data_IF_056461562366
#
_entry.id   IF_056461562366
#
_cell.length_a   1.000
_cell.length_b   1.000
_cell.length_c   1.000
_cell.angle_alpha   90.00
_cell.angle_beta   90.00
_cell.angle_gamma   90.00
#
_symmetry.space_group_name_H-M   'P 1'
#
loop_
_entity.id
_entity.type
_entity.pdbx_description
1 polymer ?
#
# COMPACT_ATOMS: atom_id res chain seq x y z
N UNK A 1 -2.23 -8.02 6.59
CA UNK A 1 -2.19 -6.48 6.19
C UNK A 1 -2.19 -5.55 7.98
N UNK A 2 -1.66 -4.24 7.95
CA UNK A 2 -1.62 -3.27 9.15
C UNK A 2 -3.08 -3.10 9.20
N UNK A 3 -4.08 -2.49 8.75
CA UNK A 3 -5.30 -2.22 8.92
C UNK A 3 -6.21 -3.65 9.20
N UNK A 4 -5.94 -5.09 8.95
CA UNK A 4 -6.43 -6.33 9.60
C UNK A 4 -5.49 -6.45 11.21
N UNK A 5 -4.94 -5.89 11.28
CA UNK A 5 -4.01 -6.38 12.87
C UNK A 5 -2.77 -7.58 12.71
N UNK A 6 -2.37 -7.44 11.61
CA UNK A 6 -2.10 -9.17 11.29
C UNK A 6 -0.25 -8.73 11.04
N UNK A 7 -0.19 -7.41 11.37
CA UNK A 7 1.18 -7.13 11.04
C UNK A 7 1.16 -6.10 12.31
N UNK A 8 2.09 -5.54 12.81
CA UNK A 8 2.29 -4.69 13.79
C UNK A 8 2.69 -3.35 13.61
N UNK A 9 2.24 -1.76 13.37
CA UNK A 9 3.01 -1.28 12.97
C UNK A 9 4.32 -0.54 13.54
N UNK A 10 4.62 -0.86 14.18
CA UNK A 10 5.87 -0.82 15.14
C UNK A 10 6.98 -1.38 14.66
N UNK A 11 6.65 -2.91 14.88
CA UNK A 11 7.35 -4.09 13.76
C UNK A 11 8.06 -3.59 12.17
N UNK A 12 6.87 -2.91 11.76
CA UNK A 12 7.23 -2.63 10.26
C UNK A 12 8.35 -1.25 10.32
N UNK A 13 7.70 -0.26 10.73
CA UNK A 13 8.66 0.68 10.90
C UNK A 13 10.33 0.30 11.54
N UNK A 14 10.15 -0.40 12.60
CA UNK A 14 11.53 -0.63 12.86
C UNK A 14 12.22 -1.61 12.00
N UNK A 15 11.83 -2.55 11.36
CA UNK A 15 12.65 -3.09 9.99
C UNK A 15 12.78 -1.93 8.75
N UNK A 16 11.74 -1.30 8.80
CA UNK A 16 12.38 -0.10 7.45
C UNK A 16 13.43 0.32 7.88
N UNK A 17 13.26 1.23 9.06
CA UNK A 17 14.80 1.95 9.72
C UNK A 17 15.51 1.23 9.96
N UNK A 18 16.34 -0.31 10.18
CA UNK A 18 17.15 -1.08 9.92
C UNK A 18 17.37 -2.17 8.77
N UNK A 19 16.26 -1.71 7.40
CA UNK A 19 17.00 -2.77 6.41
C UNK A 19 18.28 -2.44 5.53
N UNK A 20 18.38 -3.61 5.28
CA UNK A 20 19.70 -3.34 4.63
C UNK A 20 20.14 -2.17 3.67
N UNK A 21 21.07 -1.27 3.37
CA UNK A 21 21.62 0.00 2.62
C UNK A 21 20.55 -0.90 1.28
N UNK A 22 21.31 -1.70 1.00
CA UNK A 22 20.70 -2.14 -0.35
C UNK A 22 19.55 -2.29 -1.16
N UNK A 23 18.56 -2.65 -0.10
CA UNK A 23 17.19 -3.30 0.14
C UNK A 23 16.34 -2.21 -0.44
N UNK A 24 15.28 -2.20 -1.40
CA UNK A 24 14.84 -1.49 -1.66
C UNK A 24 13.44 -2.16 -1.24
N UNK A 25 12.22 -1.56 -0.71
CA UNK A 25 10.86 -1.82 0.21
C UNK A 25 9.65 -1.29 -0.50
N UNK A 26 9.18 -1.49 -1.45
CA UNK A 26 7.59 -1.15 -2.35
C UNK A 26 6.42 -1.13 -1.07
N UNK A 27 5.93 -0.33 -0.40
CA UNK A 27 4.62 -0.63 0.25
C UNK A 27 2.91 -0.25 -0.42
N UNK A 28 2.30 -1.10 -0.44
CA UNK A 28 1.18 -1.17 -1.45
C UNK A 28 -0.08 -0.94 -0.46
N UNK A 29 -0.84 -0.13 -0.88
CA UNK A 29 -2.12 -0.20 0.43
C UNK A 29 -3.35 1.11 0.22
N UNK A 30 -4.36 0.94 0.58
CA UNK A 30 -4.91 2.24 1.17
C UNK A 30 -4.60 2.95 2.24
N UNK A 31 -4.80 4.03 2.53
CA UNK A 31 -4.69 4.62 3.45
C UNK A 31 -3.80 4.00 4.47
N UNK A 32 -2.32 4.40 4.09
CA UNK A 32 -0.99 4.09 4.95
C UNK A 32 -1.35 4.94 6.23
N UNK A 33 -0.46 4.62 7.05
CA UNK A 33 -0.35 4.87 8.09
C UNK A 33 0.64 6.45 8.22
N UNK A 34 0.25 7.29 8.60
CA UNK A 34 0.98 8.44 8.59
C UNK A 34 3.23 8.58 9.01
N UNK A 35 2.81 7.72 9.88
CA UNK A 35 4.87 7.32 9.81
C UNK A 35 5.36 6.45 9.20
N UNK A 36 4.22 5.95 8.00
CA UNK A 36 4.75 4.85 6.85
C UNK A 36 5.04 6.85 6.08
N UNK A 37 4.21 7.58 4.89
CA UNK A 37 4.24 7.99 4.68
C UNK A 37 5.50 9.17 5.14
N UNK A 38 5.89 9.41 6.19
CA UNK A 38 7.32 10.35 6.55
C UNK A 38 8.14 9.18 6.44
N UNK A 39 8.22 7.88 6.26
CA UNK A 39 9.54 7.35 6.42
C UNK A 39 9.82 7.11 4.94
N UNK A 40 8.58 7.15 4.16
CA UNK A 40 9.16 6.76 2.83
C UNK A 40 9.67 8.22 1.83
N UNK A 41 10.58 7.56 1.02
CA UNK A 41 11.71 8.47 0.35
C UNK A 41 10.48 9.25 -0.72
N UNK A 42 9.32 8.02 -1.39
CA UNK A 42 9.01 8.53 -1.95
C UNK A 42 7.19 8.15 -1.76
N UNK A 43 6.17 8.97 -2.12
CA UNK A 43 4.77 8.64 -2.03
C UNK A 43 3.99 9.02 -3.43
N UNK A 44 3.39 7.86 -3.32
CA UNK A 44 2.91 8.02 -5.12
C UNK A 44 1.20 7.66 -4.72
N UNK A 45 -0.14 8.53 -5.09
CA UNK A 45 -1.24 8.58 -4.51
C UNK A 45 -1.92 8.37 -5.62
N UNK A 46 -2.53 6.57 -6.11
CA UNK A 46 -3.61 6.61 -7.24
C UNK A 46 -5.00 6.55 -6.98
N UNK A 47 -5.54 8.28 -7.27
CA UNK A 47 -6.61 8.23 -6.97
C UNK A 47 -7.46 8.12 -8.44
N UNK A 48 -8.39 7.00 -7.96
CA UNK A 48 -9.19 6.32 -8.93
C UNK A 48 -9.97 7.10 -10.05
N UNK A 49 -9.99 8.36 -10.75
CA UNK A 49 -11.11 9.31 -11.59
C UNK A 49 -11.99 8.87 -11.52
N UNK A 50 -12.03 7.18 -12.71
CA UNK A 50 -13.23 6.24 -13.24
C UNK A 50 -12.53 5.05 -12.80
N UNK A 51 -13.65 4.37 -12.55
CA UNK A 51 -13.53 2.45 -12.16
C UNK A 51 -14.44 1.23 -12.54
N UNK A 52 -14.70 0.74 -13.48
CA UNK A 52 -15.62 -0.04 -14.04
C UNK A 52 -16.50 -0.77 -13.13
N UNK A 53 -15.84 -0.97 -11.94
CA UNK A 53 -16.75 -1.78 -10.91
C UNK A 53 -17.84 -0.75 -10.07
N UNK A 54 -17.24 0.36 -10.16
CA UNK A 54 -17.86 1.73 -9.13
C UNK A 54 -19.26 2.36 -10.16
N UNK A 55 -18.21 2.46 -11.49
CA UNK A 55 -18.95 3.75 -11.99
C UNK A 55 -19.93 2.73 -12.98
N UNK A 56 -19.68 1.80 -13.54
CA UNK A 56 -20.21 0.99 -14.78
C UNK A 56 -20.89 -0.07 -14.22
N UNK A 57 -20.35 -0.81 -12.65
CA UNK A 57 -21.04 -2.06 -12.18
C UNK A 57 -20.27 -3.55 -13.00
N UNK A 58 -18.89 -3.27 -13.34
CA UNK A 58 -18.19 -4.29 -13.95
C UNK A 58 -17.95 -5.52 -13.67
N UNK A 59 -18.18 -6.45 -13.20
CA UNK A 59 -17.37 -7.38 -12.05
C UNK A 59 -15.93 -7.57 -12.55
N UNK A 60 -15.28 -8.03 -11.64
CA UNK A 60 -13.72 -8.34 -11.40
C UNK A 60 -13.66 -9.44 -13.18
N UNK A 61 -12.45 -8.89 -13.80
CA UNK A 61 -12.16 -9.61 -14.91
C UNK A 61 -10.74 -10.81 -14.38
N UNK A 62 -11.26 -12.08 -15.16
CA UNK A 62 -9.66 -12.47 -15.49
C UNK A 62 -8.59 -11.81 -15.97
N UNK A 63 -7.21 -11.52 -15.57
CA UNK A 63 -5.77 -11.20 -15.89
C UNK A 63 -5.81 -10.07 -15.99
N UNK A 64 -7.23 -9.46 -15.15
CA UNK A 64 -7.73 -7.94 -14.76
C UNK A 64 -7.25 -7.52 -13.53
N UNK A 65 -8.44 -8.09 -13.06
CA UNK A 65 -8.84 -7.65 -10.86
C UNK A 65 -9.08 -8.97 -10.44
N UNK A 66 -8.97 -10.31 -11.09
CA UNK A 66 -8.87 -11.78 -11.09
C UNK A 66 -8.18 -12.45 -11.41
#
# INVERSE_FOLDING_TARGET
SLTYGILELDKVVEFLKNKPENLEVVLTGRNPDKALIELADYVSEINPIKHPFVDKKIPARVGIEK
#
